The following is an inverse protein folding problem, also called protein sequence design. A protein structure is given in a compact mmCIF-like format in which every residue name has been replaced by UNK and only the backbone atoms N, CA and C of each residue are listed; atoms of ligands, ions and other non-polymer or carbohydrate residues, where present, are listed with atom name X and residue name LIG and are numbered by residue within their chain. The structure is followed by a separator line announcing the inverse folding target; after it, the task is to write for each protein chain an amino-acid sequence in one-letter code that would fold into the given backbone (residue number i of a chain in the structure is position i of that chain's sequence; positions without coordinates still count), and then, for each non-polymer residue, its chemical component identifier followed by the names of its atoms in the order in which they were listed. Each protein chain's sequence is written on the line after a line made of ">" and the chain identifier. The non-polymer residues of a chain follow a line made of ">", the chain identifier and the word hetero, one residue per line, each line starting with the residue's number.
data_IF_941551607280
#
_entry.id   IF_941551607280
#
_cell.length_a   1.000
_cell.length_b   1.000
_cell.length_c   1.000
_cell.angle_alpha   90.00
_cell.angle_beta   90.00
_cell.angle_gamma   90.00
#
_symmetry.space_group_name_H-M   'P 1'
#
loop_
_entity.id
_entity.type
_entity.pdbx_description
1 polymer ?
#
# COMPACT_ATOMS: atom_id res chain seq x y z
N UNK A 1 21.22 -2.45 -12.79
CA UNK A 1 20.14 -2.32 -12.12
C UNK A 1 18.89 -1.81 -12.46
N UNK A 2 17.58 -2.84 -12.24
CA UNK A 2 17.07 -1.79 -12.30
C UNK A 2 16.16 -0.98 -11.93
N UNK A 3 15.74 0.27 -12.68
CA UNK A 3 14.77 1.92 -12.12
C UNK A 3 14.32 1.56 -11.08
N UNK A 4 14.52 1.93 -9.78
CA UNK A 4 13.49 2.16 -9.14
C UNK A 4 12.16 3.21 -9.42
N UNK A 5 10.90 2.94 -9.76
CA UNK A 5 10.08 4.33 -9.81
C UNK A 5 10.24 4.77 -8.94
N UNK A 6 9.62 4.16 -7.49
CA UNK A 6 9.76 5.32 -6.36
C UNK A 6 10.93 6.07 -5.92
N UNK A 7 11.73 5.51 -5.95
CA UNK A 7 13.02 6.63 -5.87
C UNK A 7 13.27 7.70 -7.56
N UNK A 8 12.80 7.28 -8.14
CA UNK A 8 12.47 8.12 -9.35
C UNK A 8 11.31 9.18 -9.24
N UNK A 9 10.73 9.01 -8.69
CA UNK A 9 9.78 10.23 -8.29
C UNK A 9 9.79 10.81 -7.25
N UNK A 10 10.80 10.45 -5.93
CA UNK A 10 11.21 11.21 -4.78
C UNK A 10 12.23 12.11 -5.61
N UNK A 11 13.10 11.64 -6.52
CA UNK A 11 14.27 12.90 -7.07
C UNK A 11 13.77 13.61 -7.93
N UNK A 12 12.48 13.06 -8.63
CA UNK A 12 11.58 14.39 -9.12
C UNK A 12 10.81 15.19 -8.59
N UNK A 13 10.63 15.48 -7.49
CA UNK A 13 9.80 15.81 -6.14
C UNK A 13 8.39 15.71 -6.33
N UNK A 14 8.28 14.62 -6.65
CA UNK A 14 6.93 14.09 -7.33
C UNK A 14 6.68 13.64 -5.82
N UNK A 15 6.59 13.58 -5.02
CA UNK A 15 6.42 12.98 -3.59
C UNK A 15 7.45 12.25 -2.49
N UNK A 16 6.89 12.32 -1.44
CA UNK A 16 7.95 11.68 -0.62
C UNK A 16 7.47 10.52 0.02
N UNK A 17 8.44 9.43 0.49
CA UNK A 17 7.84 8.78 1.15
C UNK A 17 7.31 8.70 3.00
N UNK A 18 6.36 7.38 2.62
CA UNK A 18 5.14 7.43 3.72
C UNK A 18 5.60 6.37 4.63
N UNK A 19 4.62 6.19 5.72
CA UNK A 19 4.62 5.27 6.64
C UNK A 19 3.87 3.98 5.96
N UNK A 20 2.72 4.27 5.30
CA UNK A 20 1.79 3.03 4.96
C UNK A 20 2.72 2.57 3.61
N UNK A 21 2.61 1.94 3.85
CA UNK A 21 3.55 0.01 3.17
C UNK A 21 5.05 1.16 2.13
N UNK A 22 5.15 2.14 2.85
CA UNK A 22 6.44 2.83 1.80
C UNK A 22 6.06 3.61 0.17
N UNK A 23 4.96 3.59 0.20
CA UNK A 23 4.61 4.39 -0.74
C UNK A 23 4.71 6.11 -0.61
N UNK A 24 4.83 6.19 -2.20
CA UNK A 24 4.96 7.83 -2.28
C UNK A 24 3.74 8.72 -2.01
N UNK A 25 3.63 9.43 -1.39
CA UNK A 25 2.69 10.98 -1.08
C UNK A 25 2.58 12.00 -2.25
N UNK A 26 2.23 12.84 -2.82
CA UNK A 26 2.02 13.89 -3.28
C UNK A 26 1.54 15.19 -2.35
N UNK A 27 2.00 15.62 -2.12
CA UNK A 27 1.24 17.03 -0.90
C UNK A 27 -0.25 17.08 -1.63
N UNK A 28 -0.65 17.25 -2.98
CA UNK A 28 -1.51 18.06 -3.50
C UNK A 28 -2.62 16.44 -4.15
N UNK A 29 -2.15 15.47 -4.24
CA UNK A 29 -3.37 14.57 -4.95
C UNK A 29 -3.17 13.17 -3.57
N UNK A 30 -1.83 13.25 -2.98
CA UNK A 30 -1.91 11.94 -2.22
C UNK A 30 -1.13 10.75 -2.87
N UNK A 31 -1.84 9.66 -2.61
CA UNK A 31 -1.53 8.89 -3.22
C UNK A 31 -1.76 8.60 -4.60
N UNK A 32 -0.49 8.20 -5.79
CA UNK A 32 -0.83 8.34 -7.03
C UNK A 32 0.26 7.20 -7.70
N UNK A 33 -0.40 6.76 -8.88
CA UNK A 33 0.78 5.78 -9.33
C UNK A 33 1.53 6.80 -10.60
N UNK A 34 2.62 6.15 -10.69
CA UNK A 34 4.28 6.93 -11.16
C UNK A 34 4.67 5.90 -12.37
N UNK A 35 5.02 6.74 -13.46
CA UNK A 35 5.20 5.93 -14.83
C UNK A 35 6.64 6.68 -14.98
N UNK A 36 7.70 5.90 -15.64
CA UNK A 36 8.80 6.70 -15.92
C UNK A 36 9.31 6.25 -17.40
N UNK A 37 9.76 7.38 -18.18
CA UNK A 37 10.09 7.11 -19.80
C UNK A 37 11.42 7.28 -20.00
N UNK A 38 12.28 6.75 -20.45
CA UNK A 38 13.74 7.07 -20.64
C UNK A 38 14.02 7.35 -21.79
N UNK A 39 14.90 9.00 -21.96
CA UNK A 39 14.30 9.74 -23.16
C UNK A 39 16.06 10.25 -23.66
N UNK A 40 16.26 10.74 -24.50
CA UNK A 40 17.36 11.48 -24.71
C UNK A 40 17.29 12.79 -24.72
N UNK A 41 15.83 13.69 -25.07
CA UNK A 41 15.58 15.06 -24.36
C UNK A 41 16.64 15.28 -23.47
N UNK A 42 16.85 16.76 -23.97
CA UNK A 42 17.38 17.62 -22.45
C UNK A 42 16.55 18.01 -22.24
N UNK A 43 16.37 17.66 -20.41
CA UNK A 43 15.36 18.35 -19.56
C UNK A 43 15.49 18.58 -18.90
N UNK A 44 15.24 19.79 -18.47
CA UNK A 44 15.39 20.70 -16.71
C UNK A 44 15.22 19.34 -15.83
N UNK A 45 16.19 19.44 -14.87
CA UNK A 45 15.83 18.46 -13.96
C UNK A 45 14.72 19.19 -12.98
N UNK A 46 13.94 18.77 -12.27
CA UNK A 46 13.45 18.76 -10.99
C UNK A 46 14.19 18.92 -9.79
N UNK A 47 13.94 19.35 -8.53
CA UNK A 47 14.43 19.16 -7.31
C UNK A 47 13.27 17.87 -6.25
N UNK A 48 14.34 17.63 -5.66
CA UNK A 48 13.06 17.04 -4.54
C UNK A 48 12.44 18.02 -3.45
N UNK A 49 11.54 17.50 -3.40
CA UNK A 49 10.12 18.21 -2.15
C UNK A 49 11.50 18.29 -0.46
N UNK A 50 11.81 19.40 -0.13
CA UNK A 50 12.31 20.00 1.14
C UNK A 50 11.56 19.44 1.94
N UNK A 51 10.02 19.31 2.24
CA UNK A 51 9.39 18.81 3.40
C UNK A 51 8.73 17.41 2.88
N UNK A 52 8.64 16.22 4.48
CA UNK A 52 8.04 15.71 3.86
C UNK A 52 6.50 15.34 4.24
N UNK A 53 5.89 15.00 3.34
CA UNK A 53 4.29 14.94 2.95
C UNK A 53 3.95 13.87 4.27
N UNK A 54 4.64 12.85 4.50
CA UNK A 54 3.92 11.96 6.08
C UNK A 54 4.85 12.74 7.37
N UNK A 55 4.35 12.74 8.08
CA UNK A 55 3.42 12.14 8.72
C UNK A 55 2.54 13.42 8.70
N UNK A 56 0.85 13.25 8.39
CA UNK A 56 0.19 14.68 8.02
C UNK A 56 0.09 14.96 9.58
N UNK A 57 -0.31 16.30 10.00
CA UNK A 57 -0.60 16.76 11.61
C UNK A 57 -1.65 16.08 12.52
N UNK A 58 -3.05 15.41 11.71
CA UNK A 58 -3.72 14.10 12.05
C UNK A 58 -3.35 12.81 12.42
N UNK A 59 -1.89 12.36 11.63
CA UNK A 59 -1.40 11.38 12.05
C UNK A 59 -0.56 11.18 13.37
N UNK A 60 0.19 12.65 13.43
CA UNK A 60 0.74 13.16 14.83
C UNK A 60 0.06 12.71 16.13
N UNK A 61 -0.76 13.62 16.05
CA UNK A 61 -2.25 14.13 16.90
C UNK A 61 -2.69 12.36 17.49
N UNK A 62 -3.03 11.36 16.19
CA UNK A 62 -3.58 10.14 17.26
C UNK A 62 -2.35 9.29 17.59
N UNK A 63 -1.27 9.64 16.65
CA UNK A 63 0.06 8.82 17.35
C UNK A 63 0.48 9.32 19.01
N UNK A 64 0.47 10.63 19.16
CA UNK A 64 0.98 11.35 20.78
C UNK A 64 -0.44 10.55 21.26
N UNK A 65 -1.64 10.41 20.80
CA UNK A 65 -2.56 10.12 21.84
C UNK A 65 -2.70 8.04 21.92
N UNK A 66 -2.39 7.76 20.92
CA UNK A 66 -2.85 6.55 20.75
C UNK A 66 -1.32 5.30 20.71
N UNK A 67 -0.26 6.42 20.48
CA UNK A 67 0.93 5.61 19.98
C UNK A 67 1.25 4.52 18.15
N UNK A 68 0.19 5.27 17.63
CA UNK A 68 -0.10 4.86 16.80
C UNK A 68 -0.73 5.54 15.33
N UNK A 69 -0.34 5.38 14.09
CA UNK A 69 -1.01 6.48 13.48
C UNK A 69 -2.24 5.53 12.83
N UNK A 70 -2.93 6.35 11.95
CA UNK A 70 -4.03 5.63 11.23
C UNK A 70 -3.87 4.15 10.24
N UNK A 71 -2.95 4.52 9.58
CA UNK A 71 -2.28 3.49 8.47
C UNK A 71 -1.79 2.03 9.67
N UNK A 72 -1.13 2.80 10.56
CA UNK A 72 -0.34 1.31 11.64
C UNK A 72 -1.84 0.52 12.03
N UNK A 73 -2.84 1.75 12.75
CA UNK A 73 -4.12 1.09 13.73
C UNK A 73 -5.09 0.29 12.63
N UNK A 74 -5.08 0.60 11.18
CA UNK A 74 -6.11 -0.37 10.42
C UNK A 74 -5.48 -1.74 9.63
N UNK A 75 -3.89 -1.62 9.99
CA UNK A 75 -3.28 -2.80 9.47
C UNK A 75 -3.96 -4.49 9.75
N UNK A 76 -4.43 -4.66 8.77
CA UNK A 76 -5.49 -6.33 9.17
C UNK A 76 -4.19 -7.84 9.49
N UNK A 77 -3.14 -6.96 9.38
CA UNK A 77 -1.91 -8.06 9.64
C UNK A 77 -1.49 -8.57 10.86
N UNK A 78 -1.44 -10.07 11.30
CA UNK A 78 -1.80 -10.58 12.42
C UNK A 78 -0.15 -9.84 13.31
N UNK A 79 -0.47 -10.17 14.80
CA UNK A 79 1.14 -9.61 15.41
C UNK A 79 1.16 -8.31 15.37
N UNK A 80 0.58 -7.73 15.24
CA UNK A 80 0.70 -5.77 15.57
C UNK A 80 1.06 -5.18 14.12
N UNK A 81 0.51 -5.76 12.91
CA UNK A 81 0.55 -5.47 11.75
C UNK A 81 1.47 -5.50 10.99
N UNK A 82 1.65 -5.10 9.63
CA UNK A 82 3.08 -4.56 8.81
C UNK A 82 3.92 -3.51 8.88
N UNK A 83 3.68 -2.57 9.55
CA UNK A 83 4.04 -1.09 9.57
C UNK A 83 4.14 -1.07 11.22
N UNK A 84 5.28 -0.28 10.96
CA UNK A 84 5.91 0.67 12.80
C UNK A 84 6.12 1.74 11.97
N UNK A 85 6.37 2.53 13.23
CA UNK A 85 6.97 4.00 13.01
C UNK A 85 7.04 4.52 14.33
N UNK A 86 8.30 5.53 14.51
CA UNK A 86 8.39 6.24 15.95
C UNK A 86 8.31 7.69 15.03
N UNK A 87 7.42 8.43 15.76
CA UNK A 87 7.38 9.76 15.50
C UNK A 87 7.72 10.74 16.78
N UNK A 88 8.85 11.52 16.58
CA UNK A 88 9.16 12.41 17.82
C UNK A 88 9.06 13.68 17.05
N UNK A 89 8.66 14.64 17.81
CA UNK A 89 8.52 16.23 17.47
C UNK A 89 7.65 16.57 16.17
N UNK A 90 6.80 15.75 15.88
CA UNK A 90 6.22 15.62 14.60
C UNK A 90 7.11 15.37 13.33
N UNK A 91 7.74 14.74 13.43
CA UNK A 91 8.59 13.86 12.56
C UNK A 91 8.78 12.52 12.66
N UNK A 92 9.09 11.96 11.09
CA UNK A 92 9.26 10.23 11.48
C UNK A 92 10.79 9.78 12.07
N UNK A 93 11.35 9.62 13.11
CA UNK A 93 12.61 9.10 13.76
C UNK A 93 13.37 7.98 12.86
N UNK A 94 11.86 6.57 13.14
CA UNK A 94 11.80 5.76 12.20
C UNK A 94 11.00 4.63 11.83
N UNK A 95 10.94 4.54 10.63
CA UNK A 95 9.90 3.67 10.32
C UNK A 95 10.19 2.21 9.68
N UNK A 96 9.14 1.28 9.85
CA UNK A 96 9.93 -0.10 9.54
C UNK A 96 8.24 -0.60 8.47
N UNK A 97 8.70 -1.37 7.71
CA UNK A 97 7.81 -1.68 6.40
C UNK A 97 8.25 -3.58 6.76
N UNK A 98 6.88 -4.21 6.92
CA UNK A 98 7.06 -5.65 7.27
C UNK A 98 6.39 -6.36 5.11
N UNK A 99 7.35 -6.33 4.75
CA UNK A 99 7.57 -6.23 3.27
C UNK A 99 6.49 -7.95 3.20
N UNK A 100 7.12 -8.94 4.02
CA UNK A 100 6.69 -10.18 3.70
C UNK A 100 5.36 -10.18 4.35
N UNK A 101 5.16 -9.79 5.70
CA UNK A 101 3.63 -9.68 6.20
C UNK A 101 2.92 -9.33 4.69
N UNK A 102 2.87 -7.97 4.77
CA UNK A 102 2.26 -7.13 3.46
C UNK A 102 1.91 -7.98 2.30
N UNK A 103 3.00 -8.78 1.97
CA UNK A 103 2.54 -9.22 0.70
C UNK A 103 1.78 -10.69 0.80
N UNK A 104 1.92 -11.33 1.75
CA UNK A 104 0.89 -12.42 2.11
C UNK A 104 -0.77 -12.06 2.66
N UNK A 105 -0.14 -10.98 2.72
CA UNK A 105 -1.90 -10.06 2.87
C UNK A 105 -2.14 -9.29 1.70
N UNK A 106 -1.17 -9.33 0.87
CA UNK A 106 -1.80 -8.01 -0.08
C UNK A 106 -1.93 -8.48 -1.48
N UNK A 107 -0.92 -9.82 -1.49
CA UNK A 107 -0.54 -10.01 -2.95
C UNK A 107 -1.45 -11.25 -3.29
N UNK A 108 -1.81 -11.17 -4.11
CA UNK A 108 -3.51 -12.26 -4.38
C UNK A 108 -2.65 -12.88 -6.12
N UNK A 109 -1.62 -12.76 -6.76
CA UNK A 109 -1.08 -13.06 -8.13
C UNK A 109 0.07 -13.68 -7.72
N UNK A 110 0.24 -14.83 -8.73
CA UNK A 110 1.45 -15.17 -9.10
C UNK A 110 1.40 -16.90 -8.22
N UNK A 111 2.81 -17.11 -7.71
CA UNK A 111 2.38 -18.07 -6.85
C UNK A 111 1.42 -18.06 -5.65
N UNK A 112 2.08 -16.56 -5.02
CA UNK A 112 1.53 -16.63 -3.59
C UNK A 112 0.11 -16.59 -3.77
N UNK A 113 -0.82 -16.04 -4.42
CA UNK A 113 -1.51 -16.00 -4.99
C UNK A 113 -2.52 -17.03 -5.21
N UNK A 114 -1.85 -18.17 -5.56
CA UNK A 114 -2.25 -19.42 -5.75
C UNK A 114 -2.26 -20.49 -4.36
N UNK A 115 -0.83 -20.38 -3.77
CA UNK A 115 -0.93 -20.48 -2.18
C UNK A 115 -1.88 -20.05 -1.19
N UNK A 116 -2.51 -18.92 -1.12
CA UNK A 116 -3.76 -18.77 -0.50
C UNK A 116 -5.02 -19.04 -0.84
N UNK A 117 -5.14 -19.37 -2.58
CA UNK A 117 -6.61 -19.83 -2.52
C UNK A 117 -6.58 -21.07 -2.27
N UNK A 118 -5.49 -22.13 -2.25
CA UNK A 118 -5.47 -23.44 -1.32
C UNK A 118 -5.82 -22.80 0.04
N UNK A 119 -5.07 -22.57 0.51
CA UNK A 119 -5.17 -22.41 2.57
C UNK A 119 -6.59 -22.25 2.52
N UNK A 120 -7.49 -21.14 1.72
CA UNK A 120 -8.70 -20.97 1.95
C UNK A 120 -9.75 -21.73 1.27
N UNK A 121 -9.20 -22.61 0.64
CA UNK A 121 -10.53 -24.18 0.23
C UNK A 121 -9.83 -25.24 1.47
N UNK A 122 -8.63 -25.29 1.51
CA UNK A 122 -8.44 -26.13 2.78
C UNK A 122 -8.68 -26.00 4.29
N UNK A 123 -8.72 -24.59 4.58
CA UNK A 123 -9.82 -24.01 5.83
C UNK A 123 -11.35 -24.66 5.87
N UNK A 124 -11.86 -24.66 4.66
CA UNK A 124 -13.44 -24.79 4.92
C UNK A 124 -13.71 -26.40 5.03
N UNK A 125 -14.39 -26.62 6.11
CA UNK A 125 -14.39 -28.30 6.33
C UNK A 125 -15.80 -29.03 5.26
N UNK A 126 -16.78 -28.39 5.21
CA UNK A 126 -17.72 -27.90 4.92
C UNK A 126 -17.65 -28.45 3.13
N UNK A 127 -18.31 -29.72 2.16
CA UNK A 127 -18.09 -29.14 0.97
C UNK A 127 -19.25 -28.64 0.00
N UNK A 128 -19.97 -28.56 0.41
CA UNK A 128 -21.17 -27.40 0.08
C UNK A 128 -20.33 -25.96 0.01
N UNK A 129 -19.87 -25.70 1.26
CA UNK A 129 -19.52 -24.40 1.25
C UNK A 129 -18.24 -24.21 0.04
N UNK A 130 -17.31 -24.96 -0.01
CA UNK A 130 -16.65 -24.85 -0.34
C UNK A 130 -16.69 -25.08 -2.09
N UNK A 131 -17.50 -25.49 -2.48
CA UNK A 131 -18.31 -25.89 -3.75
C UNK A 131 -18.84 -24.70 -4.10
N UNK A 132 -19.55 -23.68 -3.47
CA UNK A 132 -20.30 -22.60 -3.44
C UNK A 132 -19.01 -21.14 -3.38
N UNK A 133 -18.06 -21.60 -2.80
CA UNK A 133 -16.97 -20.63 -3.22
C UNK A 133 -15.96 -20.66 -4.38
N UNK A 134 -16.06 -21.93 -4.84
CA UNK A 134 -15.21 -22.45 -6.33
C UNK A 134 -16.32 -21.85 -7.11
N UNK A 135 -16.98 -22.17 -7.06
CA UNK A 135 -18.15 -20.94 -8.05
C UNK A 135 -19.04 -19.55 -7.93
N UNK A 136 -18.06 -19.18 -7.10
CA UNK A 136 -18.28 -17.58 -6.86
C UNK A 136 -17.76 -16.73 -7.86
N UNK A 137 -18.24 -15.66 -7.96
CA UNK A 137 -17.64 -14.59 -9.24
C UNK A 137 -16.12 -14.08 -8.13
N UNK A 138 -16.09 -13.73 -6.75
CA UNK A 138 -15.03 -13.35 -6.40
C UNK A 138 -13.98 -14.28 -6.80
N UNK A 139 -14.14 -16.12 -6.17
CA UNK A 139 -13.22 -17.17 -6.51
C UNK A 139 -12.52 -17.04 -7.82
N UNK A 140 -13.25 -16.87 -8.80
CA UNK A 140 -13.06 -16.55 -10.59
C UNK A 140 -12.13 -16.17 -10.43
N UNK A 141 -12.25 -13.96 -10.08
CA UNK A 141 -11.45 -12.85 -10.22
C UNK A 141 -10.10 -12.98 -9.85
N UNK A 142 -10.25 -14.05 -8.52
CA UNK A 142 -9.09 -14.32 -8.15
C UNK A 142 -8.21 -14.89 -9.32
N UNK A 143 -8.70 -16.27 -9.15
CA UNK A 143 -8.33 -17.07 -10.04
C UNK A 143 -7.63 -16.78 -11.27
N UNK A 144 -8.70 -15.66 -12.21
CA UNK A 144 -8.36 -15.57 -12.63
C UNK A 144 -6.58 -14.23 -12.90
N UNK A 145 -6.60 -13.40 -11.61
CA UNK A 145 -6.08 -12.29 -11.17
C UNK A 145 -4.43 -13.33 -11.00
N UNK A 146 -4.68 -14.22 -10.78
CA UNK A 146 -3.25 -14.76 -10.58
C UNK A 146 -2.31 -14.94 -11.84
N UNK A 147 -3.27 -15.38 -13.20
CA UNK A 147 -2.54 -15.76 -14.11
C UNK A 147 -1.83 -14.12 -14.67
N UNK A 148 -3.02 -13.10 -14.24
CA UNK A 148 -2.79 -11.73 -15.35
C UNK A 148 -2.29 -10.27 -15.00
N UNK A 149 -2.25 -10.57 -13.33
CA UNK A 149 -1.54 -9.54 -12.61
C UNK A 149 -2.76 -8.12 -12.76
N UNK A 150 -3.86 -8.45 -13.22
CA UNK A 150 -4.78 -7.37 -13.69
C UNK A 150 -6.09 -7.15 -12.97
N UNK A 151 -6.33 -7.91 -12.16
CA UNK A 151 -7.68 -7.58 -11.23
C UNK A 151 -7.68 -8.44 -10.03
N UNK A 152 -6.94 -8.11 -9.05
CA UNK A 152 -7.29 -8.70 -7.97
C UNK A 152 -8.23 -7.94 -6.60
N UNK A 153 -9.34 -8.16 -6.57
CA UNK A 153 -10.14 -8.55 -5.69
C UNK A 153 -10.21 -8.53 -4.34
N UNK A 154 -8.97 -9.11 -3.81
CA UNK A 154 -8.47 -9.07 -2.61
C UNK A 154 -7.51 -8.68 -2.15
N UNK A 155 -6.80 -7.50 -2.61
CA UNK A 155 -5.70 -6.67 -2.42
C UNK A 155 -6.04 -5.60 -1.35
N UNK A 156 -5.16 -6.08 -0.24
CA UNK A 156 -4.67 -5.27 0.73
C UNK A 156 -5.05 -3.59 0.64
N UNK A 157 -5.38 -2.71 0.72
CA UNK A 157 -5.30 -1.51 0.65
C UNK A 157 -5.28 -0.40 2.16
N UNK A 158 -5.58 -1.13 2.77
CA UNK A 158 -6.34 -0.25 3.66
C UNK A 158 -5.86 0.91 4.63
N UNK A 159 -4.04 0.51 4.45
CA UNK A 159 -2.87 1.99 4.85
C UNK A 159 -3.40 2.87 4.23
N UNK A 160 -3.36 2.87 2.87
CA UNK A 160 -3.84 4.11 2.05
C UNK A 160 -4.91 4.42 1.75
N UNK A 161 -6.17 3.53 1.81
CA UNK A 161 -7.60 4.05 2.34
C UNK A 161 -8.09 5.44 3.71
N UNK A 162 -6.88 4.69 4.50
CA UNK A 162 -7.17 5.58 6.03
C UNK A 162 -6.07 6.82 5.50
N UNK A 163 -5.48 7.09 4.59
CA UNK A 163 -3.91 8.10 4.36
C UNK A 163 -4.74 9.10 4.38
N UNK A 164 -4.72 10.35 5.34
CA UNK A 164 -5.50 11.74 5.19
C UNK A 164 -4.69 12.71 4.18
N UNK A 165 -3.71 12.15 3.62
CA UNK A 165 -3.20 13.15 2.47
C UNK A 165 -4.02 13.16 1.24
N UNK A 166 -4.19 14.16 0.86
CA UNK A 166 -5.01 14.51 -0.72
C UNK A 166 -6.45 13.79 -0.26
N UNK A 167 -6.81 13.52 0.67
CA UNK A 167 -8.86 13.62 0.95
C UNK A 167 -9.39 14.38 0.85
N UNK A 168 -8.82 15.90 0.69
CA UNK A 168 -10.10 16.44 0.33
C UNK A 168 -10.15 16.95 -1.23
N UNK A 169 -9.25 16.84 -1.77
CA UNK A 169 -9.63 16.30 -3.15
C UNK A 169 -10.26 15.67 -3.96
N UNK A 170 -10.21 14.41 -3.14
CA UNK A 170 -11.12 12.68 -3.25
C UNK A 170 -12.77 13.03 -3.41
N UNK A 171 -13.09 14.03 -2.18
CA UNK A 171 -14.29 14.33 -2.50
C UNK A 171 -14.87 15.31 -3.35
N UNK A 172 -14.39 15.93 -4.25
CA UNK A 172 -14.73 16.83 -5.27
C UNK A 172 -15.59 16.43 -6.84
N UNK A 173 -14.99 15.12 -6.69
CA UNK A 173 -15.74 14.36 -8.28
C UNK A 173 -17.16 13.57 -7.69
#
# INVERSE_FOLDING_TARGET
>A
PPLSMMLSAVLAGLGTRSIAANIILNPTYGLMFFAAAITTMRLTPDHQLEENVCPARSCVRMYEMEGKTPCMAVCPADEGGCLDATIEDGEITSSFFDRERCSTRAMNFGIRGHIKQVEILTGIDDANERRELIYSDDFRRNMSSIGRYKESVSQCFECMRVCPVGRYRRKLK
#
